data_IF_041539772093
#
_entry.id   IF_041539772093
#
_cell.length_a   1.000
_cell.length_b   1.000
_cell.length_c   1.000
_cell.angle_alpha   90.00
_cell.angle_beta   90.00
_cell.angle_gamma   90.00
#
_symmetry.space_group_name_H-M   'P 1'
#
loop_
_entity.id
_entity.type
_entity.pdbx_description
1 polymer ?
#
# COMPACT_ATOMS: atom_id res chain seq x y z
N UNK A 1 -2.83 2.21 20.61
CA UNK A 1 -1.63 2.77 21.41
C UNK A 1 -1.94 3.77 22.52
N UNK A 2 -2.31 5.14 21.92
CA UNK A 2 -3.03 6.39 22.48
C UNK A 2 -3.97 6.06 24.01
N UNK A 3 -5.38 5.19 23.34
CA UNK A 3 -6.62 4.76 24.10
C UNK A 3 -6.04 3.92 24.92
N UNK A 4 -5.22 2.95 24.68
CA UNK A 4 -4.51 1.73 25.82
C UNK A 4 -3.83 2.38 26.41
N UNK A 5 -2.74 3.29 26.75
CA UNK A 5 -1.75 3.78 27.07
C UNK A 5 -2.87 4.85 28.44
N UNK A 6 -3.93 5.15 28.24
CA UNK A 6 -4.77 6.25 28.70
C UNK A 6 -5.94 5.74 29.55
N UNK A 7 -5.91 4.16 29.33
CA UNK A 7 -7.55 3.45 29.64
C UNK A 7 -8.63 3.97 28.83
N UNK A 8 -8.83 4.56 27.97
CA UNK A 8 -10.14 5.21 27.22
C UNK A 8 -10.26 4.49 25.93
N UNK A 9 -11.72 4.05 26.06
CA UNK A 9 -12.49 3.59 24.66
C UNK A 9 -12.14 4.37 23.63
N UNK A 10 -11.19 3.34 22.48
CA UNK A 10 -10.97 4.01 21.27
C UNK A 10 -12.44 5.10 20.40
N UNK A 11 -13.33 4.62 20.86
CA UNK A 11 -14.19 5.46 20.10
C UNK A 11 -14.67 6.89 20.58
N UNK A 12 -14.44 7.02 22.19
CA UNK A 12 -14.53 8.28 22.89
C UNK A 12 -12.81 8.92 22.69
N UNK A 13 -11.70 8.64 22.54
CA UNK A 13 -10.94 9.32 22.19
C UNK A 13 -11.03 10.07 20.60
N UNK A 14 -11.61 9.05 20.08
CA UNK A 14 -11.70 9.39 18.21
C UNK A 14 -13.05 10.88 18.22
N UNK A 15 -13.85 10.51 19.20
CA UNK A 15 -14.76 11.33 19.17
C UNK A 15 -14.67 12.95 19.80
N UNK A 16 -13.51 12.84 20.78
CA UNK A 16 -13.26 13.94 21.74
C UNK A 16 -12.33 14.97 20.40
N UNK A 17 -11.47 14.23 19.84
CA UNK A 17 -9.98 14.59 18.52
C UNK A 17 -10.85 15.78 17.63
N UNK A 18 -11.76 14.79 16.80
CA UNK A 18 -12.84 15.35 16.42
C UNK A 18 -13.38 16.63 16.15
N UNK A 19 -13.54 16.23 17.68
CA UNK A 19 -14.57 17.80 18.27
C UNK A 19 -13.67 19.00 18.61
N UNK A 20 -12.80 18.18 19.02
CA UNK A 20 -11.56 19.67 19.61
C UNK A 20 -11.36 20.25 18.36
N UNK A 21 -10.85 19.37 17.01
CA UNK A 21 -10.30 19.74 15.53
C UNK A 21 -11.19 20.63 15.18
N UNK A 22 -12.44 19.86 15.03
CA UNK A 22 -13.62 20.76 14.21
C UNK A 22 -13.86 22.12 14.79
N UNK A 23 -13.90 22.51 16.27
CA UNK A 23 -13.27 23.65 17.19
C UNK A 23 -12.03 24.66 16.42
N UNK A 24 -11.08 24.07 16.37
CA UNK A 24 -9.76 25.27 15.85
C UNK A 24 -10.16 25.63 14.42
N UNK A 25 -10.47 24.42 13.53
CA UNK A 25 -11.26 24.62 12.03
C UNK A 25 -11.90 25.71 12.02
N UNK A 26 -13.09 25.71 12.79
CA UNK A 26 -13.95 26.65 12.97
C UNK A 26 -13.46 28.07 13.40
N UNK A 27 -12.87 28.10 14.37
CA UNK A 27 -12.09 29.20 15.28
C UNK A 27 -10.82 29.92 14.22
N UNK A 28 -10.42 29.18 13.05
CA UNK A 28 -9.57 29.53 11.90
C UNK A 28 -10.35 30.13 10.57
N UNK A 29 -11.64 30.12 10.80
CA UNK A 29 -12.37 30.79 9.62
C UNK A 29 -12.89 30.02 8.54
N UNK A 30 -12.17 28.67 8.35
CA UNK A 30 -12.41 28.03 7.03
C UNK A 30 -14.17 27.84 6.87
N UNK A 31 -13.98 28.34 5.51
CA UNK A 31 -15.85 28.04 4.88
C UNK A 31 -16.08 26.64 4.87
N UNK A 32 -15.74 25.47 5.78
CA UNK A 32 -16.18 24.28 5.05
C UNK A 32 -17.78 24.29 5.19
N UNK A 33 -18.41 22.94 4.47
CA UNK A 33 -19.45 22.54 4.77
C UNK A 33 -19.81 21.87 5.93
N UNK A 34 -20.08 22.05 7.51
CA UNK A 34 -19.72 21.40 8.24
C UNK A 34 -20.47 20.06 8.60
N UNK A 35 -21.86 20.43 7.42
CA UNK A 35 -22.96 19.64 7.61
C UNK A 35 -22.62 18.64 6.26
N UNK A 36 -21.85 18.29 5.87
CA UNK A 36 -20.95 17.28 5.03
C UNK A 36 -20.04 16.60 5.44
N UNK A 37 -19.39 16.81 6.57
CA UNK A 37 -18.92 16.29 7.27
C UNK A 37 -19.15 14.26 7.25
N UNK A 38 -18.08 13.92 6.92
CA UNK A 38 -17.96 12.15 7.34
C UNK A 38 -17.21 11.74 8.34
N UNK A 39 -17.61 10.46 8.97
CA UNK A 39 -16.77 9.92 9.72
C UNK A 39 -16.42 8.74 9.16
N UNK A 40 -15.03 8.42 9.07
CA UNK A 40 -14.84 6.63 8.50
C UNK A 40 -14.93 5.52 9.44
N UNK A 41 -14.83 6.17 10.77
CA UNK A 41 -15.12 4.83 11.44
C UNK A 41 -16.47 4.33 11.98
N UNK A 42 -17.47 5.33 11.26
CA UNK A 42 -18.83 4.97 10.70
C UNK A 42 -19.43 3.50 10.58
N UNK A 43 -20.02 2.81 10.82
CA UNK A 43 -20.52 1.59 10.39
C UNK A 43 -21.10 2.04 8.78
N UNK A 44 -22.00 2.88 9.44
CA UNK A 44 -22.81 3.69 7.77
C UNK A 44 -21.80 4.00 6.91
N UNK A 45 -20.84 4.64 6.86
CA UNK A 45 -19.90 4.78 6.20
C UNK A 45 -18.90 3.30 5.51
N UNK A 46 -17.91 2.92 6.90
CA UNK A 46 -17.41 1.82 6.27
C UNK A 46 -17.85 0.62 5.27
N UNK A 47 -19.58 0.15 5.67
CA UNK A 47 -19.69 -0.64 4.80
C UNK A 47 -20.23 -0.43 3.45
N UNK A 48 -19.71 0.79 2.86
CA UNK A 48 -19.53 1.18 1.71
C UNK A 48 -17.93 0.49 0.88
N UNK A 49 -16.90 0.62 2.06
CA UNK A 49 -15.45 0.18 1.76
C UNK A 49 -15.52 -1.48 1.90
N UNK A 50 -16.27 -1.68 2.73
CA UNK A 50 -16.71 -3.48 2.56
C UNK A 50 -17.41 -4.03 1.66
N UNK A 51 -18.05 -2.89 0.96
CA UNK A 51 -18.90 -3.44 -0.24
C UNK A 51 -17.52 -3.32 -1.14
N UNK A 52 -16.96 -2.51 -1.70
CA UNK A 52 -15.89 -2.53 -2.71
C UNK A 52 -15.26 -3.49 -2.52
N UNK A 53 -14.43 -3.66 -1.34
CA UNK A 53 -14.03 -4.65 -1.00
C UNK A 53 -14.37 -6.17 -1.80
N UNK A 54 -15.37 -6.91 -1.04
CA UNK A 54 -16.22 -7.66 -1.70
C UNK A 54 -16.49 -7.94 -2.93
N UNK A 55 -16.75 -6.74 -3.98
CA UNK A 55 -16.79 -6.24 -5.43
C UNK A 55 -15.18 -6.92 -5.91
N UNK A 56 -14.05 -6.10 -5.01
CA UNK A 56 -12.81 -7.09 -5.72
C UNK A 56 -12.61 -8.33 -5.61
N UNK A 57 -13.16 -9.05 -4.40
CA UNK A 57 -13.21 -10.48 -4.35
C UNK A 57 -14.36 -11.57 -5.32
N UNK A 58 -14.73 -10.92 -5.62
CA UNK A 58 -15.97 -11.62 -6.35
C UNK A 58 -15.35 -11.63 -7.92
N UNK A 59 -14.37 -10.48 -8.37
CA UNK A 59 -13.52 -10.33 -9.70
C UNK A 59 -12.27 -11.31 -9.64
N UNK A 60 -12.06 -12.47 -8.43
CA UNK A 60 -10.97 -12.61 -8.31
C UNK A 60 -9.58 -11.38 -8.24
N UNK A 61 -9.99 -10.14 -7.89
CA UNK A 61 -8.74 -9.07 -7.73
C UNK A 61 -8.30 -8.92 -6.08
N UNK A 62 -9.22 -10.05 -5.34
CA UNK A 62 -8.58 -9.81 -3.49
C UNK A 62 -8.68 -11.25 -3.42
N UNK A 63 -7.27 -11.78 -2.70
CA UNK A 63 -6.90 -12.89 -2.33
C UNK A 63 -6.07 -12.98 -1.13
N UNK A 64 -6.16 -14.24 -0.65
CA UNK A 64 -5.26 -13.96 0.59
C UNK A 64 -3.76 -14.85 0.04
N UNK A 65 -2.56 -14.40 0.98
CA UNK A 65 -1.50 -14.65 0.61
C UNK A 65 -0.82 -15.04 1.99
N UNK A 66 -0.03 -15.76 2.32
CA UNK A 66 1.33 -15.71 3.81
C UNK A 66 2.41 -15.05 2.77
N UNK A 67 2.83 -13.96 3.78
CA UNK A 67 3.94 -12.76 3.21
C UNK A 67 4.60 -12.92 4.08
N UNK A 68 6.05 -12.51 4.71
CA UNK A 68 6.84 -11.78 5.32
C UNK A 68 6.51 -10.23 5.46
N UNK A 69 5.84 -9.55 7.20
CA UNK A 69 5.34 -8.84 7.64
C UNK A 69 6.22 -8.24 8.40
N UNK A 70 6.54 -6.77 8.81
CA UNK A 70 7.42 -6.07 10.01
C UNK A 70 6.16 -6.44 11.16
N UNK A 71 6.74 -6.72 11.95
CA UNK A 71 5.73 -6.79 13.17
C UNK A 71 6.62 -6.06 14.26
N UNK A 72 6.20 -5.14 14.79
CA UNK A 72 6.43 -4.51 15.87
C UNK A 72 6.40 -5.24 17.22
N UNK A 73 6.99 -5.53 18.25
CA UNK A 73 6.94 -6.06 19.47
C UNK A 73 6.89 -5.60 20.50
N UNK A 74 6.56 -4.03 20.52
CA UNK A 74 6.41 -3.56 21.66
C UNK A 74 4.62 -3.05 21.30
N UNK A 75 4.18 -2.78 20.16
CA UNK A 75 2.75 -2.09 19.55
C UNK A 75 1.85 -3.18 19.22
N UNK A 76 2.71 -4.66 18.80
CA UNK A 76 2.04 -5.87 18.90
C UNK A 76 1.13 -5.52 17.42
N UNK A 77 1.44 -5.08 16.68
CA UNK A 77 0.74 -4.65 15.27
C UNK A 77 1.59 -5.42 14.02
N UNK A 78 1.28 -4.94 12.46
CA UNK A 78 1.70 -5.00 11.31
C UNK A 78 2.01 -3.47 11.10
N UNK A 79 3.39 -3.62 10.72
CA UNK A 79 4.25 -1.67 10.34
C UNK A 79 3.83 -2.14 8.66
N UNK A 80 3.93 -0.86 7.98
CA UNK A 80 4.52 -0.49 6.72
C UNK A 80 5.96 -0.86 6.37
N UNK A 81 6.11 -0.52 5.55
CA UNK A 81 7.31 -0.31 5.33
C UNK A 81 8.64 0.89 5.42
N UNK A 82 7.44 2.10 5.46
CA UNK A 82 7.85 3.23 5.82
C UNK A 82 7.26 3.71 7.40
N UNK A 83 7.45 2.88 8.30
CA UNK A 83 7.10 2.62 9.93
C UNK A 83 8.00 2.39 10.28
N UNK A 84 8.82 1.63 9.71
CA UNK A 84 10.27 1.06 10.22
C UNK A 84 11.31 2.14 9.60
N UNK A 85 12.26 2.18 10.79
CA UNK A 85 13.31 3.35 11.34
C UNK A 85 14.21 2.79 11.41
N UNK A 86 15.60 2.58 10.67
CA UNK A 86 16.64 1.85 11.50
C UNK A 86 16.36 0.57 12.24
N UNK A 87 15.24 -0.30 11.59
CA UNK A 87 14.69 -1.42 12.61
C UNK A 87 14.31 -1.31 13.65
N UNK A 88 13.49 -0.35 13.87
CA UNK A 88 12.51 -0.02 15.44
C UNK A 88 11.42 0.66 14.52
N UNK A 89 10.08 0.33 15.85
CA UNK A 89 9.04 1.24 15.00
C UNK A 89 9.10 2.87 15.64
N UNK A 90 8.94 3.21 14.27
CA UNK A 90 8.54 4.83 14.65
C UNK A 90 7.86 5.24 15.62
N UNK A 91 6.88 4.70 16.06
CA UNK A 91 5.73 4.89 16.78
C UNK A 91 5.92 4.67 18.46
N UNK A 92 6.74 3.56 18.62
CA UNK A 92 7.50 3.07 20.26
C UNK A 92 8.64 2.89 20.69
N UNK A 93 9.51 3.06 19.40
CA UNK A 93 10.97 2.74 19.75
C UNK A 93 11.55 1.11 19.69
N UNK A 94 10.13 0.44 19.72
CA UNK A 94 10.79 -1.25 19.91
C UNK A 94 11.28 -1.56 18.96
N UNK A 95 11.44 -2.84 18.98
CA UNK A 95 12.30 -3.89 17.87
C UNK A 95 11.09 -4.15 16.85
N UNK A 96 11.66 -4.19 15.84
CA UNK A 96 11.01 -4.95 14.68
C UNK A 96 11.21 -5.90 14.07
N UNK A 97 10.50 -6.84 14.04
CA UNK A 97 10.85 -8.35 13.75
C UNK A 97 10.15 -9.05 12.28
N UNK A 98 10.53 -9.68 11.61
CA UNK A 98 9.68 -10.45 10.30
C UNK A 98 8.90 -11.92 10.76
N UNK A 99 7.43 -11.58 10.38
CA UNK A 99 6.76 -12.44 10.71
C UNK A 99 5.96 -13.07 9.46
N UNK A 100 5.91 -14.13 9.60
CA UNK A 100 4.98 -14.95 8.13
C UNK A 100 3.41 -14.38 8.27
N UNK A 101 2.26 -14.10 8.40
CA UNK A 101 1.36 -13.59 8.30
C UNK A 101 0.58 -14.06 7.27
N UNK A 102 -0.36 -14.83 6.94
CA UNK A 102 -1.85 -14.56 6.12
C UNK A 102 -2.39 -13.34 5.87
N UNK A 103 -2.30 -12.74 4.91
CA UNK A 103 -2.58 -11.53 4.62
C UNK A 103 -3.52 -11.32 3.18
N UNK A 104 -4.39 -10.16 3.30
CA UNK A 104 -5.01 -9.64 2.56
C UNK A 104 -4.30 -9.16 1.27
N UNK A 105 -4.50 -9.79 -0.30
CA UNK A 105 -3.43 -8.60 -1.27
C UNK A 105 -4.78 -8.52 -2.37
N UNK A 106 -4.63 -7.41 -2.66
CA UNK A 106 -5.01 -6.76 -4.07
C UNK A 106 -4.01 -7.43 -5.41
N UNK A 107 -4.51 -7.79 -6.89
CA UNK A 107 -3.78 -8.02 -7.57
C UNK A 107 -3.70 -6.47 -8.56
N UNK A 108 -3.38 -5.42 -7.84
CA UNK A 108 -2.99 -4.33 -8.02
C UNK A 108 -2.16 -4.67 -10.50
N UNK A 109 -1.66 -5.50 -10.18
CA UNK A 109 -0.50 -5.30 -10.84
C UNK A 109 -1.16 -6.08 -12.30
N UNK A 110 -2.45 -6.44 -12.40
CA UNK A 110 -3.18 -7.33 -12.95
C UNK A 110 -4.05 -5.90 -14.01
N UNK A 111 -4.04 -4.77 -13.92
CA UNK A 111 -4.29 -3.57 -14.46
C UNK A 111 -2.91 -2.33 -14.56
N UNK A 112 -2.11 -3.06 -13.94
CA UNK A 112 -0.53 -2.01 -14.62
C UNK A 112 -0.27 -1.43 -16.19
N UNK A 113 -0.74 -3.14 -16.91
CA UNK A 113 -0.70 -2.07 -18.25
C UNK A 113 -1.55 -1.25 -18.83
N UNK A 114 -3.17 -1.35 -18.30
CA UNK A 114 -3.83 -0.91 -18.75
C UNK A 114 -4.04 0.89 -18.14
N UNK A 115 -3.24 0.62 -16.83
CA UNK A 115 -3.33 2.23 -16.53
C UNK A 115 -2.16 3.01 -17.39
N UNK A 116 -1.33 2.04 -18.00
CA UNK A 116 -0.22 3.01 -18.74
C UNK A 116 -1.02 3.55 -19.99
N UNK A 117 -1.43 2.31 -20.53
CA UNK A 117 -1.93 2.99 -22.24
C UNK A 117 -3.31 3.82 -21.78
N UNK A 118 -3.98 3.63 -21.10
CA UNK A 118 -4.93 4.64 -21.01
C UNK A 118 -4.54 6.24 -20.72
N UNK A 119 -3.01 6.16 -20.32
CA UNK A 119 -2.49 7.92 -20.03
C UNK A 119 -2.86 8.43 -21.46
N UNK A 120 -2.86 7.65 -22.64
CA UNK A 120 -2.81 8.28 -23.82
C UNK A 120 -3.94 9.25 -24.30
N UNK A 121 -5.21 8.93 -23.96
CA UNK A 121 -6.60 9.64 -23.98
C UNK A 121 -6.47 10.76 -22.93
N UNK A 122 -5.97 10.60 -21.96
CA UNK A 122 -6.06 11.67 -20.97
C UNK A 122 -5.11 13.32 -21.13
N UNK A 123 -5.58 14.43 -20.62
CA UNK A 123 -5.29 15.83 -21.04
C UNK A 123 -4.37 15.84 -19.28
N UNK A 124 -3.55 15.12 -18.99
CA UNK A 124 -2.86 14.74 -18.20
C UNK A 124 -1.46 15.86 -18.41
N UNK A 125 -0.62 16.99 -17.57
CA UNK A 125 0.64 17.78 -17.50
C UNK A 125 1.49 16.46 -17.49
N UNK A 126 2.21 16.45 -18.00
CA UNK A 126 3.73 15.59 -18.73
C UNK A 126 4.25 15.12 -17.77
N UNK A 127 4.63 15.62 -16.82
CA UNK A 127 5.20 15.29 -15.14
C UNK A 127 4.00 14.32 -14.60
N UNK A 128 2.63 14.34 -14.43
CA UNK A 128 2.03 13.81 -13.82
C UNK A 128 1.97 12.37 -14.83
N UNK A 129 2.11 12.60 -16.27
CA UNK A 129 2.03 11.21 -16.93
C UNK A 129 3.30 10.49 -16.43
N UNK A 130 4.05 10.92 -16.77
CA UNK A 130 5.70 10.47 -16.75
C UNK A 130 6.12 10.02 -15.30
N UNK A 131 5.44 10.51 -14.12
CA UNK A 131 5.70 9.82 -12.85
C UNK A 131 4.51 8.61 -12.81
N UNK A 132 3.80 8.69 -13.12
CA UNK A 132 2.89 6.92 -13.51
C UNK A 132 2.98 6.14 -14.33
N UNK A 133 4.04 6.41 -15.16
CA UNK A 133 4.69 5.33 -15.83
C UNK A 133 5.99 5.05 -15.55
N UNK A 134 6.67 6.15 -14.83
CA UNK A 134 7.78 5.76 -13.86
C UNK A 134 7.42 4.79 -12.82
N UNK A 135 6.46 4.78 -12.49
CA UNK A 135 6.07 4.12 -10.54
C UNK A 135 5.23 2.76 -11.43
N UNK A 136 5.06 2.44 -12.77
CA UNK A 136 4.49 1.30 -13.05
C UNK A 136 5.62 0.76 -13.43
N UNK A 137 6.50 1.08 -14.39
CA UNK A 137 7.96 0.68 -14.43
C UNK A 137 7.76 -0.44 -15.50
N UNK A 138 6.77 -0.29 -16.23
CA UNK A 138 6.48 -1.44 -17.55
C UNK A 138 7.88 -1.23 -18.49
N UNK A 139 8.63 -2.70 -18.37
CA UNK A 139 9.87 -2.95 -19.05
C UNK A 139 10.10 -4.46 -19.48
N UNK A 140 10.56 -4.08 -20.72
CA UNK A 140 10.85 -4.99 -21.53
C UNK A 140 12.24 -5.93 -21.46
N UNK A 141 12.12 -7.65 -21.37
CA UNK A 141 13.45 -8.21 -21.58
C UNK A 141 13.15 -9.73 -22.23
N UNK A 142 14.64 -10.17 -21.98
CA UNK A 142 14.30 -11.68 -23.05
C UNK A 142 15.21 -12.41 -21.44
N UNK A 143 14.62 -13.39 -21.89
CA UNK A 143 14.79 -14.88 -21.37
C UNK A 143 15.91 -15.86 -22.15
N UNK A 144 16.98 -15.84 -21.41
CA UNK A 144 18.19 -16.43 -22.56
C UNK A 144 18.98 -17.77 -21.97
N UNK A 145 18.20 -18.82 -22.28
CA UNK A 145 18.84 -20.16 -21.71
C UNK A 145 20.67 -20.51 -22.43
N UNK A 146 20.82 -20.75 -21.28
CA UNK A 146 22.37 -21.25 -21.55
C UNK A 146 22.08 -22.73 -21.49
N UNK A 147 22.94 -23.56 -21.84
CA UNK A 147 23.11 -24.70 -22.05
C UNK A 147 23.93 -24.80 -20.80
N UNK A 148 23.64 -25.83 -20.06
CA UNK A 148 25.26 -26.43 -19.19
C UNK A 148 25.79 -27.66 -19.16
N UNK A 149 27.23 -27.60 -19.16
CA UNK A 149 27.88 -28.98 -19.17
C UNK A 149 27.40 -30.20 -18.45
N UNK A 150 26.50 -29.87 -17.67
CA UNK A 150 26.01 -30.87 -16.52
C UNK A 150 24.51 -31.36 -17.42
N UNK A 151 23.91 -30.91 -18.14
CA UNK A 151 23.07 -30.81 -19.07
C UNK A 151 21.70 -30.12 -18.86
N UNK A 152 21.65 -29.41 -17.55
CA UNK A 152 20.52 -28.51 -17.30
C UNK A 152 20.56 -27.47 -17.83
N UNK A 153 19.41 -27.26 -18.26
CA UNK A 153 19.44 -25.42 -18.65
C UNK A 153 19.56 -24.64 -17.74
N UNK A 154 20.37 -23.25 -18.06
CA UNK A 154 19.82 -22.21 -16.91
C UNK A 154 19.78 -21.27 -17.65
N UNK A 155 17.93 -20.63 -17.19
CA UNK A 155 17.47 -19.83 -17.86
C UNK A 155 17.65 -18.52 -16.86
N UNK A 156 17.73 -17.19 -17.76
CA UNK A 156 18.17 -15.86 -16.87
C UNK A 156 17.26 -14.82 -17.89
N UNK A 157 17.06 -14.21 -16.94
CA UNK A 157 15.95 -12.91 -17.73
C UNK A 157 16.62 -11.67 -17.64
N UNK A 158 16.86 -10.96 -18.16
CA UNK A 158 17.68 -10.06 -18.54
C UNK A 158 16.91 -9.06 -19.26
N UNK A 159 17.04 -7.73 -18.82
CA UNK A 159 16.22 -6.66 -19.36
C UNK A 159 17.98 -5.69 -20.51
N UNK A 160 18.74 -6.05 -20.29
CA UNK A 160 19.88 -5.83 -20.93
C UNK A 160 20.66 -7.35 -21.90
N UNK A 161 20.08 -7.94 -22.85
CA UNK A 161 20.09 -9.28 -23.40
C UNK A 161 21.80 -8.77 -23.93
N UNK A 162 22.37 -7.67 -24.43
CA UNK A 162 23.91 -7.15 -25.26
C UNK A 162 24.63 -7.37 -24.06
N UNK A 163 24.82 -7.27 -22.66
CA UNK A 163 25.68 -7.66 -21.81
C UNK A 163 26.54 -8.46 -21.19
N UNK A 164 25.37 -9.52 -22.05
CA UNK A 164 25.90 -11.08 -21.56
C UNK A 164 26.93 -11.60 -22.65
N UNK A 165 27.22 -11.28 -23.56
CA UNK A 165 27.97 -11.59 -24.76
C UNK A 165 29.15 -11.27 -24.92
N UNK A 166 29.71 -10.46 -23.35
CA UNK A 166 31.50 -9.56 -23.03
C UNK A 166 32.03 -11.04 -21.96
N UNK A 167 32.19 -11.90 -22.42
CA UNK A 167 33.44 -12.61 -21.93
C UNK A 167 34.10 -13.47 -22.97
#
# INVERSE_FOLDING_TARGET
>A
NFAMKNHIHPAIVTKNNVDHFRSQLKALGFSFDWDREINTTDPEYYKWTQWIFLQLYKHGLAYKKEMNVNWCTGCKCVLANEEVVNGVCERCGSEVVHRVKSQWMLKITAYADKLIDGLAGLDYIERVATQQKNWIGRSHGAEVNFGTTAGDPLTVYTTRSHTHYRT
#
